data_IF_519320698801
#
_entry.id   IF_519320698801
#
_cell.length_a   1.000
_cell.length_b   1.000
_cell.length_c   1.000
_cell.angle_alpha   90.00
_cell.angle_beta   90.00
_cell.angle_gamma   90.00
#
_symmetry.space_group_name_H-M   'P 1'
#
loop_
_entity.id
_entity.type
_entity.pdbx_description
1 polymer ?
#
# COMPACT_ATOMS: atom_id res chain seq x y z
N UNK A 1 8.67 19.84 -18.28
CA UNK A 1 10.25 19.77 -17.94
C UNK A 1 10.96 21.15 -18.86
N UNK A 2 11.07 22.49 -18.86
CA UNK A 2 12.06 22.97 -19.48
C UNK A 2 12.63 24.06 -19.16
N UNK A 3 12.98 24.00 -17.21
CA UNK A 3 14.15 25.24 -16.79
C UNK A 3 15.59 24.57 -16.90
N UNK A 4 15.72 23.50 -16.54
CA UNK A 4 17.14 23.20 -16.40
C UNK A 4 18.06 23.90 -17.59
N UNK A 5 17.32 23.94 -19.01
CA UNK A 5 18.16 24.37 -20.01
C UNK A 5 18.22 25.80 -20.09
N UNK A 6 17.40 26.53 -19.31
CA UNK A 6 17.56 27.89 -18.94
C UNK A 6 18.91 28.17 -18.19
N UNK A 7 18.43 27.83 -17.27
CA UNK A 7 19.95 27.41 -15.82
C UNK A 7 20.91 27.23 -16.59
N UNK A 8 21.33 26.68 -17.56
CA UNK A 8 22.72 25.95 -18.61
C UNK A 8 23.08 26.96 -19.26
N UNK A 9 21.84 27.71 -19.67
CA UNK A 9 22.37 29.23 -20.85
C UNK A 9 23.19 30.16 -19.77
N UNK A 10 22.96 30.18 -18.31
CA UNK A 10 23.53 31.54 -17.86
C UNK A 10 24.84 31.12 -17.34
N UNK A 11 25.46 29.82 -17.91
CA UNK A 11 26.74 29.42 -18.18
C UNK A 11 27.40 30.08 -18.81
N UNK A 12 27.47 30.59 -20.04
CA UNK A 12 27.58 30.69 -21.19
C UNK A 12 27.83 32.57 -21.13
N UNK A 13 27.23 33.26 -19.91
CA UNK A 13 27.03 34.75 -19.58
C UNK A 13 28.49 35.11 -18.41
N UNK A 14 28.52 36.11 -18.23
CA UNK A 14 29.38 36.98 -17.45
C UNK A 14 29.01 36.60 -16.40
N UNK A 15 29.95 36.67 -15.18
CA UNK A 15 29.70 36.36 -13.73
C UNK A 15 28.32 37.43 -13.08
N UNK A 16 28.34 38.87 -13.65
CA UNK A 16 27.53 39.57 -13.63
C UNK A 16 26.21 39.67 -14.00
N UNK A 17 26.11 39.31 -15.18
CA UNK A 17 25.09 38.71 -15.86
C UNK A 17 24.62 37.42 -15.50
N UNK A 18 25.19 36.57 -15.15
CA UNK A 18 24.30 35.53 -14.45
C UNK A 18 23.48 35.49 -13.18
N UNK A 19 24.44 36.45 -12.78
CA UNK A 19 23.71 36.23 -11.36
C UNK A 19 22.14 37.09 -11.19
N UNK A 20 22.19 37.98 -12.06
CA UNK A 20 21.11 39.03 -12.56
C UNK A 20 20.03 38.09 -13.15
N UNK A 21 20.63 37.05 -14.17
CA UNK A 21 19.09 36.18 -14.85
C UNK A 21 18.75 35.12 -13.92
N UNK A 22 19.74 34.92 -13.45
CA UNK A 22 19.50 33.63 -11.88
C UNK A 22 18.50 34.27 -11.19
N UNK A 23 18.40 35.59 -10.37
CA UNK A 23 18.03 35.93 -10.15
C UNK A 23 16.19 36.43 -10.41
N UNK A 24 16.75 36.75 -11.71
CA UNK A 24 14.92 36.75 -12.20
C UNK A 24 14.40 35.36 -12.78
N UNK A 25 15.11 34.63 -12.91
CA UNK A 25 14.36 32.55 -12.52
C UNK A 25 13.91 32.84 -11.47
N UNK A 26 14.34 32.60 -10.48
CA UNK A 26 14.48 32.37 -9.28
C UNK A 26 13.32 32.79 -8.62
N UNK A 27 13.02 34.09 -9.11
CA UNK A 27 11.47 34.87 -8.78
C UNK A 27 9.89 34.72 -9.80
N UNK A 28 10.20 33.86 -10.90
CA UNK A 28 9.51 33.44 -11.60
C UNK A 28 9.19 32.24 -11.29
N UNK A 29 10.28 31.47 -10.72
CA UNK A 29 9.39 29.72 -10.13
C UNK A 29 8.97 30.27 -8.46
N UNK A 30 9.20 31.22 -8.10
CA UNK A 30 8.80 31.90 -6.93
C UNK A 30 6.68 31.90 -7.01
N UNK A 31 6.96 32.98 -7.94
CA UNK A 31 5.69 33.06 -8.63
C UNK A 31 4.65 31.50 -8.89
N UNK A 32 5.09 31.31 -9.46
CA UNK A 32 4.75 29.54 -10.68
C UNK A 32 4.04 28.42 -9.11
N UNK A 33 4.94 28.40 -8.19
CA UNK A 33 4.92 27.69 -7.21
C UNK A 33 3.56 28.10 -5.83
N UNK A 34 3.47 29.48 -5.70
CA UNK A 34 2.63 29.93 -5.82
C UNK A 34 1.28 30.01 -6.04
N UNK A 35 1.54 29.71 -7.27
CA UNK A 35 0.00 29.89 -8.35
C UNK A 35 -0.23 28.49 -7.60
N UNK A 36 0.68 27.09 -8.09
CA UNK A 36 0.68 25.99 -7.90
C UNK A 36 0.11 25.29 -6.32
N UNK A 37 0.55 26.00 -5.47
CA UNK A 37 -0.17 25.60 -4.06
C UNK A 37 -1.65 26.35 -3.86
N UNK A 38 -1.38 27.97 -4.03
CA UNK A 38 -3.22 28.22 -4.16
C UNK A 38 -4.36 26.66 -5.20
N UNK A 39 -3.94 27.02 -6.32
CA UNK A 39 -4.70 25.68 -7.07
C UNK A 39 -4.69 24.35 -6.13
N UNK A 40 -3.95 23.62 -5.44
CA UNK A 40 -4.25 22.80 -4.65
C UNK A 40 -4.84 23.20 -3.23
N UNK A 41 -4.70 24.40 -2.52
CA UNK A 41 -5.74 24.74 -1.84
C UNK A 41 -7.14 24.43 -2.63
N UNK A 42 -7.48 25.09 -3.49
CA UNK A 42 -8.90 25.05 -4.01
C UNK A 42 -9.30 23.88 -4.47
N UNK A 43 -8.71 23.22 -5.36
CA UNK A 43 -8.80 21.83 -5.05
C UNK A 43 -9.19 21.01 -4.03
N UNK A 44 -8.24 21.15 -2.76
CA UNK A 44 -8.61 20.46 -1.66
C UNK A 44 -10.01 21.22 -1.15
N UNK A 45 -10.19 22.21 -1.11
CA UNK A 45 -11.40 22.84 -0.38
C UNK A 45 -12.65 21.45 -1.29
N UNK A 46 -12.46 21.75 -2.81
CA UNK A 46 -13.92 21.32 -3.40
C UNK A 46 -13.82 19.61 -2.98
N UNK A 47 -12.84 19.11 -3.02
CA UNK A 47 -12.70 17.73 -2.46
C UNK A 47 -13.30 17.83 -0.89
N UNK A 48 -13.25 18.25 0.22
CA UNK A 48 -13.95 18.60 1.27
C UNK A 48 -15.24 18.77 1.24
N UNK A 49 -15.75 19.69 0.79
CA UNK A 49 -17.33 20.49 -0.22
C UNK A 49 -18.11 18.75 -0.72
N UNK A 50 -17.15 18.17 -1.63
CA UNK A 50 -17.95 16.93 -2.58
C UNK A 50 -18.00 16.02 -1.28
N UNK A 51 -17.11 15.84 -0.04
CA UNK A 51 -17.39 14.84 0.76
C UNK A 51 -18.20 15.17 1.73
N UNK A 52 -18.37 16.64 2.20
CA UNK A 52 -19.59 16.92 2.83
C UNK A 52 -20.89 16.96 2.20
N UNK A 53 -21.09 16.89 1.34
CA UNK A 53 -22.67 16.99 0.48
C UNK A 53 -23.36 15.12 0.08
N UNK A 54 -21.85 14.02 0.68
CA UNK A 54 -22.22 12.99 0.74
C UNK A 54 -22.83 12.11 2.07
N UNK A 55 -22.49 13.14 3.44
CA UNK A 55 -22.93 12.82 4.64
C UNK A 55 -24.56 12.90 4.58
N UNK A 56 -25.29 12.13 5.15
CA UNK A 56 -26.84 12.64 5.18
C UNK A 56 -26.82 13.63 6.64
N UNK A 57 -27.60 14.55 6.69
CA UNK A 57 -27.62 14.80 8.01
C UNK A 57 -27.77 14.13 9.07
N UNK A 58 -27.97 13.95 10.23
CA UNK A 58 -28.59 13.51 11.38
C UNK A 58 -29.31 13.96 11.91
N UNK A 59 -30.78 13.30 11.88
CA UNK A 59 -31.79 13.58 11.88
C UNK A 59 -31.80 13.32 13.90
N UNK A 60 -31.68 14.45 14.74
CA UNK A 60 -32.08 14.24 16.33
C UNK A 60 -33.08 13.09 16.49
N UNK A 61 -32.54 11.97 16.86
CA UNK A 61 -33.57 10.75 17.10
C UNK A 61 -34.03 11.12 18.90
N UNK A 62 -35.27 11.36 18.71
CA UNK A 62 -35.81 11.20 20.39
C UNK A 62 -35.69 10.18 21.28
N UNK A 63 -34.39 9.82 21.97
CA UNK A 63 -33.70 9.03 22.88
C UNK A 63 -34.82 8.55 23.94
N UNK A 64 -35.84 9.05 24.54
CA UNK A 64 -36.68 8.51 25.04
C UNK A 64 -37.53 7.20 24.45
N UNK A 65 -37.53 6.95 23.54
CA UNK A 65 -37.55 5.84 22.92
C UNK A 65 -37.11 4.59 22.50
N UNK A 66 -35.80 4.75 22.74
CA UNK A 66 -34.51 3.63 22.40
C UNK A 66 -34.42 3.31 23.76
N UNK A 67 -34.51 3.47 25.10
CA UNK A 67 -34.47 2.61 26.51
C UNK A 67 -35.75 2.01 26.69
N UNK A 68 -36.54 1.42 25.95
CA UNK A 68 -37.23 0.60 26.49
C UNK A 68 -36.93 -0.82 26.20
N UNK A 69 -35.59 -0.99 25.45
CA UNK A 69 -35.16 -1.91 24.55
C UNK A 69 -33.66 -2.96 25.39
N UNK A 70 -33.74 -2.62 26.94
CA UNK A 70 -32.46 -2.58 27.55
C UNK A 70 -32.52 -4.26 27.48
N UNK A 71 -33.55 -5.15 27.84
CA UNK A 71 -32.64 -6.53 27.59
C UNK A 71 -32.32 -7.42 25.99
N UNK A 72 -32.38 -6.20 25.25
CA UNK A 72 -31.50 -6.64 23.72
C UNK A 72 -30.04 -5.92 23.52
N UNK A 73 -29.69 -5.00 23.90
CA UNK A 73 -28.49 -3.97 24.24
C UNK A 73 -27.69 -5.08 25.08
N UNK A 74 -27.80 -5.74 26.14
CA UNK A 74 -26.67 -6.42 26.98
C UNK A 74 -26.28 -7.73 25.78
N UNK A 75 -26.78 -8.29 25.18
CA UNK A 75 -26.86 -9.25 24.20
C UNK A 75 -26.03 -9.16 23.31
N UNK A 76 -26.34 -7.40 22.56
CA UNK A 76 -25.69 -6.51 21.44
C UNK A 76 -23.75 -6.84 22.11
N UNK A 77 -24.11 -6.17 22.95
CA UNK A 77 -22.37 -5.49 23.82
C UNK A 77 -21.63 -6.81 24.01
N UNK A 78 -22.16 -7.78 23.88
CA UNK A 78 -21.45 -9.35 24.69
C UNK A 78 -21.01 -9.39 23.65
N UNK A 79 -21.85 -9.68 22.05
CA UNK A 79 -21.57 -10.11 20.64
C UNK A 79 -20.42 -9.38 20.50
N UNK A 80 -20.50 -8.03 20.31
CA UNK A 80 -19.35 -7.20 19.80
C UNK A 80 -18.20 -6.92 20.64
N UNK A 81 -18.32 -7.39 21.74
CA UNK A 81 -16.96 -7.57 22.53
C UNK A 81 -16.43 -8.86 22.44
N UNK A 82 -16.97 -9.98 22.56
CA UNK A 82 -16.62 -11.14 21.62
C UNK A 82 -16.30 -11.07 20.02
N UNK A 83 -16.49 -9.94 19.08
CA UNK A 83 -16.40 -10.10 17.51
C UNK A 83 -14.48 -8.98 17.66
N UNK A 84 -14.04 -8.28 18.59
CA UNK A 84 -13.23 -7.41 18.80
C UNK A 84 -12.55 -8.26 19.94
N UNK A 85 -12.37 -9.33 21.13
CA UNK A 85 -11.84 -10.28 20.53
C UNK A 85 -11.09 -10.76 19.98
N UNK A 86 -12.27 -11.46 18.98
CA UNK A 86 -12.03 -12.75 17.87
C UNK A 86 -11.47 -12.37 16.73
N UNK A 87 -11.50 -10.42 16.40
CA UNK A 87 -10.58 -10.04 15.98
C UNK A 87 -9.27 -9.76 15.85
N UNK A 88 -8.86 -9.06 17.48
CA UNK A 88 -7.44 -9.14 17.79
C UNK A 88 -6.89 -10.36 17.76
N UNK A 89 -7.73 -11.96 18.22
CA UNK A 89 -7.23 -13.21 18.06
C UNK A 89 -6.61 -13.73 16.60
N UNK A 90 -7.55 -13.24 15.57
CA UNK A 90 -7.70 -13.62 13.89
C UNK A 90 -5.72 -12.73 13.36
N UNK A 91 -5.81 -11.29 14.05
CA UNK A 91 -4.87 -10.48 13.42
C UNK A 91 -3.77 -11.08 13.88
N UNK A 92 -3.67 -11.50 15.74
CA UNK A 92 -2.59 -11.97 16.02
C UNK A 92 -1.94 -13.40 15.53
N UNK A 93 -3.26 -14.65 15.04
CA UNK A 93 -3.19 -15.72 14.60
C UNK A 93 -2.28 -15.48 12.55
N UNK A 94 -2.60 -14.13 12.23
CA UNK A 94 -1.94 -13.78 10.90
C UNK A 94 -0.73 -13.11 11.51
N UNK A 95 -0.34 -12.52 12.14
CA UNK A 95 0.87 -12.33 12.35
C UNK A 95 1.65 -13.27 13.01
N UNK A 96 1.28 -14.15 13.69
CA UNK A 96 2.43 -15.55 13.96
C UNK A 96 2.75 -16.32 12.62
N UNK A 97 1.58 -16.37 11.48
CA UNK A 97 1.96 -17.18 10.55
C UNK A 97 2.73 -16.50 9.54
N UNK A 98 2.96 -14.86 9.28
CA UNK A 98 3.69 -14.17 8.51
C UNK A 98 5.15 -14.04 9.06
N UNK A 99 5.12 -14.02 10.77
CA UNK A 99 6.68 -14.78 11.13
C UNK A 99 7.25 -16.22 11.14
N UNK A 100 5.99 -16.73 10.95
CA UNK A 100 6.16 -18.66 10.61
C UNK A 100 7.28 -18.54 9.32
N UNK A 101 6.09 -18.23 8.17
CA UNK A 101 6.71 -18.13 6.75
C UNK A 101 7.92 -17.22 6.23
N UNK A 102 8.23 -16.29 7.51
CA UNK A 102 9.46 -15.63 7.19
C UNK A 102 10.49 -16.52 7.94
N UNK A 103 10.67 -17.19 8.44
CA UNK A 103 11.25 -18.45 8.77
C UNK A 103 11.80 -19.68 7.54
N UNK A 104 10.74 -19.84 6.75
CA UNK A 104 10.95 -21.08 6.31
C UNK A 104 11.64 -20.87 5.08
N UNK A 105 12.69 -21.37 4.05
CA UNK A 105 13.36 -21.45 3.35
C UNK A 105 12.98 -20.75 1.73
N UNK A 106 13.22 -20.29 1.45
CA UNK A 106 12.90 -19.02 0.19
C UNK A 106 12.33 -20.62 -1.57
N UNK A 107 12.77 -21.36 -1.44
CA UNK A 107 12.85 -22.87 -1.85
C UNK A 107 11.39 -23.47 -1.61
N UNK A 108 11.07 -23.15 -0.20
CA UNK A 108 9.57 -24.08 0.16
C UNK A 108 8.36 -23.02 -0.44
N UNK A 109 8.48 -21.99 -0.21
CA UNK A 109 7.66 -20.11 -0.37
C UNK A 109 7.52 -20.17 -2.31
N UNK A 110 8.81 -20.63 -2.89
CA UNK A 110 8.24 -20.51 -4.60
C UNK A 110 7.87 -22.00 -4.91
N UNK A 111 8.16 -23.35 -3.89
CA UNK A 111 7.16 -23.88 -4.03
C UNK A 111 5.86 -23.86 -3.96
N UNK A 112 5.52 -23.66 -2.79
CA UNK A 112 3.84 -23.16 -2.64
C UNK A 112 3.22 -22.42 -3.29
N UNK A 113 4.58 -21.38 -4.23
CA UNK A 113 3.36 -20.20 -5.40
C UNK A 113 3.27 -21.37 -6.16
N UNK A 114 4.39 -22.41 -6.80
CA UNK A 114 4.22 -23.34 -7.82
C UNK A 114 2.66 -24.06 -7.55
N UNK A 115 2.15 -24.37 -6.45
CA UNK A 115 1.60 -25.67 -6.03
C UNK A 115 -0.39 -24.79 -6.11
N UNK A 116 0.20 -23.56 -5.95
CA UNK A 116 -1.33 -22.51 -5.88
C UNK A 116 -1.55 -22.29 -7.78
N UNK A 117 -0.37 -21.86 -8.41
CA UNK A 117 -0.49 -21.61 -9.76
C UNK A 117 -1.01 -23.11 -10.63
N UNK A 118 -0.65 -23.93 -9.87
CA UNK A 118 -1.33 -25.02 -10.33
C UNK A 118 -2.79 -25.53 -10.44
N UNK A 119 -2.85 -25.66 -9.30
CA UNK A 119 -4.12 -25.33 -9.03
C UNK A 119 -5.17 -24.24 -9.16
N UNK A 120 -4.65 -22.91 -9.34
CA UNK A 120 -5.27 -22.15 -10.19
C UNK A 120 -5.43 -22.03 -11.71
N UNK A 121 -4.47 -22.86 -12.21
CA UNK A 121 -4.73 -23.38 -13.83
C UNK A 121 -5.73 -24.47 -13.99
N UNK A 122 -5.47 -25.04 -13.32
CA UNK A 122 -6.52 -25.94 -13.48
C UNK A 122 -8.40 -25.46 -13.07
N UNK A 123 -8.30 -24.51 -11.57
CA UNK A 123 -9.92 -23.74 -11.55
C UNK A 123 -9.90 -22.81 -12.70
N UNK A 124 -9.36 -21.97 -12.88
CA UNK A 124 -9.30 -21.32 -13.95
C UNK A 124 -9.16 -19.47 -13.24
N UNK A 125 -9.73 -19.77 -11.52
CA UNK A 125 -9.66 -18.52 -11.19
C UNK A 125 -8.75 -18.82 -9.41
N UNK A 126 -8.36 -17.31 -8.99
CA UNK A 126 -7.56 -17.42 -7.65
C UNK A 126 -8.73 -16.94 -7.03
N UNK A 127 -8.98 -17.80 -5.73
CA UNK A 127 -9.81 -17.62 -4.39
C UNK A 127 -9.16 -16.84 -3.96
N UNK A 128 -10.01 -16.06 -3.07
CA UNK A 128 -9.66 -15.04 -1.76
C UNK A 128 -8.43 -15.75 -0.76
N UNK A 129 -8.80 -16.68 -0.46
CA UNK A 129 -8.24 -17.37 0.21
C UNK A 129 -6.46 -17.50 0.13
N UNK A 130 -6.54 -18.45 -1.40
CA UNK A 130 -5.14 -18.42 -2.36
C UNK A 130 -4.53 -17.17 -2.47
N UNK A 131 -5.32 -15.87 -2.31
CA UNK A 131 -4.97 -14.46 -2.86
C UNK A 131 -4.09 -14.06 -1.43
N UNK A 132 -4.91 -14.27 -0.15
CA UNK A 132 -4.26 -14.20 0.96
C UNK A 132 -3.13 -15.21 1.65
N UNK A 133 -2.84 -15.94 1.06
CA UNK A 133 -2.01 -16.83 1.07
C UNK A 133 -0.51 -16.27 0.26
N UNK A 134 -0.83 -15.71 -0.98
CA UNK A 134 -0.34 -15.09 -1.99
C UNK A 134 0.35 -14.28 -1.11
N UNK A 135 -0.44 -12.76 -0.31
CA UNK A 135 0.15 -11.59 0.24
C UNK A 135 1.01 -11.86 1.50
N UNK A 136 0.63 -13.51 2.05
CA UNK A 136 1.37 -13.08 3.03
C UNK A 136 2.82 -14.20 2.73
N UNK A 137 3.02 -15.12 1.80
CA UNK A 137 4.61 -15.62 1.38
C UNK A 137 4.78 -14.24 0.47
N UNK A 138 3.78 -13.94 -0.20
CA UNK A 138 5.21 -12.01 -0.36
C UNK A 138 5.95 -11.28 0.20
N UNK A 139 4.88 -11.21 1.79
CA UNK A 139 5.97 -10.29 2.72
C UNK A 139 6.65 -11.30 3.56
N UNK A 140 6.69 -12.27 3.77
CA UNK A 140 7.80 -13.58 4.23
C UNK A 140 9.08 -13.32 2.81
N UNK A 141 8.77 -13.25 2.02
CA UNK A 141 9.38 -12.79 0.43
C UNK A 141 10.46 -11.54 0.58
N UNK A 142 9.81 -10.74 0.91
CA UNK A 142 10.40 -9.35 1.07
C UNK A 142 11.27 -9.36 2.56
N UNK A 143 10.72 -9.83 3.49
CA UNK A 143 11.87 -9.73 4.11
C UNK A 143 13.04 -10.37 4.27
N UNK A 144 13.04 -11.27 3.99
CA UNK A 144 14.22 -12.55 3.66
C UNK A 144 15.43 -12.11 2.40
N UNK A 145 14.60 -10.75 1.64
CA UNK A 145 15.24 -10.15 0.65
C UNK A 145 15.66 -9.33 1.15
N UNK A 146 15.50 -8.75 1.85
CA UNK A 146 15.82 -7.46 3.07
C UNK A 146 17.27 -7.68 3.67
N UNK A 147 16.60 -9.00 4.45
CA UNK A 147 18.00 -9.42 5.66
C UNK A 147 19.31 -10.11 4.49
N UNK A 148 18.77 -10.52 3.47
CA UNK A 148 20.00 -10.92 2.85
C UNK A 148 20.80 -9.67 2.10
N UNK A 149 19.67 -8.41 1.53
CA UNK A 149 20.83 -6.92 1.16
C UNK A 149 20.92 -6.85 2.79
N UNK A 150 21.06 -6.76 3.83
CA UNK A 150 21.48 -6.14 4.71
C UNK A 150 23.04 -7.15 5.19
N UNK A 151 23.58 -8.08 4.49
CA UNK A 151 24.72 -8.77 4.85
C UNK A 151 24.06 -10.01 5.91
N UNK A 152 23.30 -10.26 6.30
CA UNK A 152 22.73 -11.60 6.92
C UNK A 152 22.40 -12.66 6.96
N UNK A 153 22.98 -12.75 5.37
CA UNK A 153 23.19 -13.89 4.91
C UNK A 153 24.65 -13.81 4.23
N UNK A 154 24.92 -15.39 3.78
CA UNK A 154 26.36 -15.06 2.83
C UNK A 154 25.96 -15.12 1.31
N UNK A 155 26.78 -14.32 0.66
CA UNK A 155 26.98 -14.24 -0.73
C UNK A 155 25.79 -15.06 -2.07
N UNK A 156 25.25 -14.14 -1.87
CA UNK A 156 24.48 -14.60 -3.21
C UNK A 156 24.44 -16.19 -3.80
N UNK A 157 24.04 -17.01 -3.16
CA UNK A 157 23.79 -18.26 -3.56
C UNK A 157 23.03 -18.10 -5.37
N UNK A 158 23.61 -18.04 -6.22
CA UNK A 158 22.63 -18.38 -7.51
C UNK A 158 21.15 -18.94 -7.44
N UNK A 159 21.24 -19.72 -6.62
CA UNK A 159 19.92 -20.50 -6.50
C UNK A 159 18.63 -19.71 -5.47
N UNK A 160 19.14 -18.89 -4.75
CA UNK A 160 18.44 -17.82 -3.87
C UNK A 160 17.69 -16.59 -4.99
N UNK A 161 18.58 -16.21 -5.63
CA UNK A 161 17.91 -15.56 -6.99
C UNK A 161 17.18 -16.21 -7.91
N UNK A 162 17.47 -17.18 -8.64
CA UNK A 162 16.31 -18.04 -8.97
C UNK A 162 14.95 -18.23 -8.34
N UNK A 163 15.32 -18.69 -7.39
CA UNK A 163 14.22 -19.02 -6.55
C UNK A 163 12.84 -17.79 -6.09
N UNK A 164 13.51 -16.73 -6.07
CA UNK A 164 12.92 -15.29 -5.62
C UNK A 164 12.43 -15.04 -7.32
N UNK A 165 12.89 -15.04 -8.17
CA UNK A 165 12.66 -14.97 -9.53
C UNK A 165 11.43 -15.77 -10.18
N UNK A 166 11.77 -16.92 -9.47
CA UNK A 166 10.71 -18.17 -9.84
C UNK A 166 9.49 -17.29 -9.04
N UNK A 167 9.65 -17.31 -8.43
CA UNK A 167 7.93 -17.02 -7.00
C UNK A 167 7.69 -15.50 -7.67
N UNK A 168 8.48 -14.53 -8.21
CA UNK A 168 7.61 -13.67 -8.15
C UNK A 168 7.01 -13.54 -9.47
N UNK A 169 7.66 -14.43 -10.51
CA UNK A 169 7.13 -14.44 -11.65
C UNK A 169 5.72 -15.08 -11.68
N UNK A 170 5.71 -16.51 -11.12
CA UNK A 170 4.48 -16.45 -10.85
C UNK A 170 3.50 -16.09 -9.46
N UNK A 171 3.71 -14.97 -8.73
CA UNK A 171 3.09 -14.16 -7.98
C UNK A 171 2.32 -13.11 -9.25
N UNK A 172 2.73 -12.58 -9.78
CA UNK A 172 2.60 -12.01 -11.44
C UNK A 172 1.67 -12.35 -11.85
N UNK A 173 1.48 -13.07 -12.52
CA UNK A 173 0.63 -13.95 -13.26
C UNK A 173 -0.55 -14.58 -12.46
N UNK A 174 -0.75 -14.68 -11.14
CA UNK A 174 -1.51 -14.72 -10.03
C UNK A 174 -2.46 -13.59 -9.92
N UNK A 175 -1.61 -12.36 -9.53
CA UNK A 175 -2.38 -11.23 -9.71
C UNK A 175 -3.14 -10.47 -10.85
N UNK A 176 -2.82 -11.01 -11.85
CA UNK A 176 -3.47 -10.28 -13.22
C UNK A 176 -4.84 -11.22 -13.03
N UNK A 177 -4.52 -12.70 -12.61
CA UNK A 177 -5.95 -13.43 -12.92
C UNK A 177 -6.43 -13.32 -12.13
N UNK A 178 -6.37 -12.24 -10.67
CA UNK A 178 -7.18 -11.94 -9.65
C UNK A 178 -7.54 -10.60 -10.13
N UNK A 179 -7.37 -9.99 -11.00
CA UNK A 179 -7.73 -8.54 -11.73
C UNK A 179 -8.90 -8.44 -12.84
N UNK A 180 -8.31 -10.20 -13.43
CA UNK A 180 -9.46 -10.09 -14.71
C UNK A 180 -10.95 -9.95 -14.19
N UNK A 181 -11.58 -9.61 -13.69
CA UNK A 181 -12.81 -8.98 -13.48
C UNK A 181 -13.37 -7.71 -13.47
#
# INVERSE_FOLDING_TARGET
>A
MPDEDKVEETKKLSPEERIERLREIAKRDEEEIKKAEDLIRQSEAEIEEGRRALMPEIEEVDVGRLFRRRAREEELEETVSKEKTREGAAEEAQRQYQLQLSREPAEELATRAKDIYAAVKESGYVSPAQMEEIADMSYAMEIKKADKSRGAYAPESEKFSEEVSAFSGIIRVLKDRYKGR
#
